data_IF_998375761375
#
_entry.id   IF_998375761375
#
_cell.length_a   1.000
_cell.length_b   1.000
_cell.length_c   1.000
_cell.angle_alpha   90.00
_cell.angle_beta   90.00
_cell.angle_gamma   90.00
#
_symmetry.space_group_name_H-M   'P 1'
#
loop_
_entity.id
_entity.type
_entity.pdbx_description
1 polymer ?
#
# COMPACT_ATOMS: atom_id res chain seq x y z
N UNK A 1 0.84 34.00 18.79
CA UNK A 1 1.53 32.81 18.39
C UNK A 1 0.82 31.58 18.95
N UNK A 2 0.51 30.34 18.97
CA UNK A 2 0.36 29.24 19.88
C UNK A 2 1.64 28.42 20.27
N UNK A 3 1.56 27.57 20.97
CA UNK A 3 2.34 26.52 21.51
C UNK A 3 2.93 25.47 20.00
N UNK A 4 1.48 25.19 19.35
CA UNK A 4 1.40 24.38 18.32
C UNK A 4 2.17 25.41 17.08
N UNK A 5 1.80 26.56 16.54
CA UNK A 5 2.08 27.01 15.51
C UNK A 5 4.14 27.42 15.83
N UNK A 6 4.37 27.57 17.02
CA UNK A 6 6.06 27.53 17.33
C UNK A 6 6.39 26.43 16.81
N UNK A 7 6.28 25.40 17.80
CA UNK A 7 6.84 24.14 17.11
C UNK A 7 6.93 23.37 15.69
N UNK A 8 6.03 24.06 15.19
CA UNK A 8 5.58 23.63 13.67
C UNK A 8 6.76 24.27 13.46
N UNK A 9 6.66 25.79 13.27
CA UNK A 9 8.34 26.99 12.56
C UNK A 9 8.87 26.18 13.00
N UNK A 10 9.57 25.95 13.71
CA UNK A 10 10.76 25.15 14.48
C UNK A 10 11.05 24.16 13.68
N UNK A 11 10.19 23.27 13.33
CA UNK A 11 10.52 22.31 12.61
C UNK A 11 10.15 22.17 10.91
N UNK A 12 10.16 23.40 10.69
CA UNK A 12 10.17 24.03 9.15
C UNK A 12 8.87 24.28 8.67
N UNK A 13 7.82 23.96 9.65
CA UNK A 13 6.13 23.72 8.89
C UNK A 13 5.29 25.25 8.61
N UNK A 14 4.75 25.82 7.80
CA UNK A 14 4.70 27.22 8.06
C UNK A 14 2.98 26.89 8.24
N UNK A 15 2.35 25.98 8.27
CA UNK A 15 0.76 25.31 7.77
C UNK A 15 0.93 24.06 9.08
N UNK A 16 -0.51 24.11 9.50
CA UNK A 16 -0.66 22.53 10.00
C UNK A 16 -1.04 21.85 8.23
N UNK A 17 -0.96 22.47 7.73
CA UNK A 17 -1.45 21.63 6.23
C UNK A 17 -0.28 21.25 5.19
N UNK A 18 0.74 21.83 5.76
CA UNK A 18 2.46 21.24 5.17
C UNK A 18 2.40 20.08 5.88
N UNK A 19 2.05 19.99 7.76
CA UNK A 19 2.26 18.84 8.27
C UNK A 19 1.85 17.55 7.50
N UNK A 20 0.68 17.93 7.24
CA UNK A 20 -1.01 17.25 7.52
C UNK A 20 -0.17 16.68 5.85
N UNK A 21 0.43 17.24 4.93
CA UNK A 21 0.69 16.33 3.82
C UNK A 21 1.89 15.72 4.03
N UNK A 22 3.01 15.79 4.46
CA UNK A 22 3.96 15.30 4.58
C UNK A 22 3.79 13.88 5.70
N UNK A 23 2.51 13.80 6.68
CA UNK A 23 2.15 12.98 7.73
C UNK A 23 1.54 11.74 6.76
N UNK A 24 0.74 12.34 5.45
CA UNK A 24 -0.23 11.33 4.88
C UNK A 24 0.73 11.02 3.96
N UNK A 25 1.74 11.84 3.18
CA UNK A 25 2.85 11.13 2.16
C UNK A 25 3.51 9.74 2.88
N UNK A 26 4.15 9.88 4.30
CA UNK A 26 4.39 9.28 5.06
C UNK A 26 3.85 7.88 5.30
N UNK A 27 2.23 8.06 5.47
CA UNK A 27 1.37 7.11 5.86
C UNK A 27 1.44 6.21 4.35
N UNK A 28 1.69 6.25 3.34
CA UNK A 28 1.02 6.44 2.11
C UNK A 28 2.59 5.23 1.66
N UNK A 29 3.35 6.12 1.51
CA UNK A 29 4.99 4.84 1.90
C UNK A 29 4.70 3.71 2.73
N UNK A 30 4.35 4.09 3.86
CA UNK A 30 4.38 2.95 4.81
C UNK A 30 3.20 1.68 4.23
N UNK A 31 2.19 1.96 3.91
CA UNK A 31 1.31 1.23 3.15
C UNK A 31 1.88 0.63 2.40
N UNK A 32 2.20 1.46 1.53
CA UNK A 32 3.28 0.86 -0.10
C UNK A 32 3.74 -0.30 0.36
N UNK A 33 5.13 0.10 0.89
CA UNK A 33 5.85 -1.09 1.26
C UNK A 33 5.39 -2.52 1.86
N UNK A 34 4.14 -2.43 3.15
CA UNK A 34 3.34 -3.00 3.51
C UNK A 34 2.46 -4.29 2.52
N UNK A 35 2.02 -3.87 1.55
CA UNK A 35 1.67 -4.55 0.85
C UNK A 35 2.24 -4.80 -0.28
N UNK A 36 3.13 -4.26 -0.60
CA UNK A 36 4.63 -4.86 -1.54
C UNK A 36 5.19 -6.33 -1.13
N UNK A 37 5.27 -6.34 0.53
CA UNK A 37 5.46 -6.88 0.87
C UNK A 37 4.33 -8.24 1.67
N UNK A 38 3.48 -8.18 1.49
CA UNK A 38 2.62 -9.13 1.72
C UNK A 38 1.48 -9.90 -0.50
N UNK A 39 2.25 -9.07 -1.02
CA UNK A 39 2.62 -9.52 -2.45
C UNK A 39 3.57 -10.32 -2.78
N UNK A 40 5.16 -10.03 -2.29
CA UNK A 40 5.96 -10.39 -2.56
C UNK A 40 6.12 -11.97 -1.64
N UNK A 41 4.90 -11.59 -0.15
CA UNK A 41 4.69 -12.84 0.42
C UNK A 41 4.34 -14.14 -0.24
N UNK A 42 2.89 -14.21 -0.94
CA UNK A 42 2.17 -14.73 -1.44
C UNK A 42 3.45 -15.03 -2.79
N UNK A 43 3.92 -14.28 -3.78
CA UNK A 43 4.90 -14.92 -4.76
C UNK A 43 5.87 -16.12 -3.59
N UNK A 44 6.55 -15.78 -3.04
CA UNK A 44 7.10 -16.95 -2.21
C UNK A 44 6.66 -18.32 -1.69
N UNK A 45 5.24 -18.26 -1.41
CA UNK A 45 4.79 -19.27 -0.80
C UNK A 45 4.30 -20.01 -1.76
N UNK A 46 3.96 -19.50 -2.81
CA UNK A 46 3.32 -20.65 -4.31
C UNK A 46 4.67 -20.12 -5.05
N UNK A 47 5.62 -19.64 -5.09
CA UNK A 47 6.42 -20.07 -6.66
C UNK A 47 6.27 -19.75 -7.67
N UNK A 48 5.05 -18.43 -7.82
CA UNK A 48 4.23 -18.50 -8.69
C UNK A 48 4.17 -17.21 -8.70
N UNK A 49 3.91 -16.38 -9.96
CA UNK A 49 3.77 -15.15 -10.14
C UNK A 49 1.91 -14.99 -10.08
N UNK A 50 1.45 -14.12 -9.52
CA UNK A 50 -0.37 -13.90 -9.36
C UNK A 50 -1.30 -14.32 -9.97
N UNK A 51 -0.69 -14.16 -11.63
CA UNK A 51 -1.42 -15.06 -12.61
C UNK A 51 -1.68 -15.96 -13.00
N UNK A 52 -0.19 -16.80 -12.49
CA UNK A 52 -0.72 -18.08 -12.66
C UNK A 52 -1.01 -19.00 -11.32
N UNK A 53 -0.93 -18.66 -10.60
CA UNK A 53 -1.15 -19.17 -8.87
C UNK A 53 -2.91 -19.00 -9.32
N UNK A 54 -3.46 -17.65 -9.45
CA UNK A 54 -4.83 -16.79 -10.05
C UNK A 54 -5.79 -18.27 -10.68
N UNK A 55 -4.80 -18.11 -12.34
CA UNK A 55 -5.29 -19.48 -12.74
C UNK A 55 -5.43 -21.19 -12.44
N UNK A 56 -4.59 -21.14 -11.22
CA UNK A 56 -4.38 -22.86 -10.65
C UNK A 56 -5.83 -22.35 -9.63
N UNK A 57 -5.83 -21.89 -8.88
CA UNK A 57 -7.01 -22.25 -7.81
C UNK A 57 -8.38 -22.27 -9.05
N UNK A 58 -8.51 -21.02 -9.98
CA UNK A 58 -9.55 -20.96 -10.61
C UNK A 58 -9.51 -22.67 -11.71
N UNK A 59 -8.87 -23.36 -11.80
CA UNK A 59 -8.85 -24.39 -12.79
C UNK A 59 -9.20 -25.47 -12.73
N UNK A 60 -9.21 -25.73 -11.01
CA UNK A 60 -9.08 -26.79 -10.60
C UNK A 60 -11.29 -26.97 -10.05
N UNK A 61 -11.71 -27.05 -11.02
CA UNK A 61 -12.90 -28.22 -10.26
C UNK A 61 -13.14 -29.30 -10.00
N UNK A 62 -13.65 -29.27 -8.80
CA UNK A 62 -13.89 -30.74 -8.30
C UNK A 62 -12.97 -31.08 -6.94
N UNK A 63 -11.88 -30.30 -6.55
CA UNK A 63 -10.99 -30.08 -5.70
C UNK A 63 -11.01 -28.28 -4.89
N UNK A 64 -11.77 -28.04 -4.10
CA UNK A 64 -11.31 -26.86 -3.53
C UNK A 64 -10.47 -27.01 -2.49
N UNK A 65 -9.73 -26.07 -2.57
CA UNK A 65 -8.71 -26.08 -1.46
C UNK A 65 -8.89 -24.62 -1.05
N UNK A 66 -9.85 -24.44 0.14
CA UNK A 66 -9.69 -23.21 0.98
C UNK A 66 -8.49 -22.47 1.46
N UNK A 67 -7.41 -22.69 1.76
CA UNK A 67 -6.60 -21.72 1.62
C UNK A 67 -6.12 -21.42 0.89
N UNK A 68 -5.99 -21.87 -0.38
CA UNK A 68 -5.67 -20.88 -1.75
C UNK A 68 -6.47 -20.09 -2.38
N UNK A 69 -7.70 -20.37 -1.55
CA UNK A 69 -8.81 -19.64 -2.07
C UNK A 69 -8.84 -18.03 -1.66
N UNK A 70 -8.57 -18.80 -0.17
CA UNK A 70 -8.55 -17.35 1.07
C UNK A 70 -7.20 -16.37 0.49
N UNK A 71 -6.13 -17.31 0.13
CA UNK A 71 -4.96 -16.36 0.08
C UNK A 71 -4.98 -15.88 -1.45
N UNK A 72 -5.59 -16.15 -2.72
CA UNK A 72 -5.61 -15.34 -3.57
C UNK A 72 -6.59 -14.46 -3.23
N UNK A 73 -7.11 -14.47 -2.93
CA UNK A 73 -8.50 -13.23 -1.96
C UNK A 73 -7.43 -12.44 -1.33
N UNK A 74 -6.55 -12.43 -0.79
CA UNK A 74 -5.92 -12.33 0.29
C UNK A 74 -5.30 -10.98 -0.83
N UNK A 75 -3.97 -11.95 -1.36
CA UNK A 75 -3.17 -11.28 -2.58
C UNK A 75 -3.77 -10.66 -3.34
N UNK A 76 -4.79 -10.31 -3.97
CA UNK A 76 -5.84 -9.60 -4.89
C UNK A 76 -5.86 -8.19 -4.36
N UNK A 77 -6.60 -8.17 -2.88
CA UNK A 77 -7.02 -7.22 -2.18
C UNK A 77 -5.15 -6.53 -2.12
N UNK A 78 -4.42 -7.64 -1.56
CA UNK A 78 -2.76 -6.39 -1.35
C UNK A 78 -2.32 -5.63 -2.75
N UNK A 79 -2.79 -5.97 -3.94
CA UNK A 79 -2.07 -6.01 -5.35
C UNK A 79 -3.09 -4.73 -6.11
N UNK A 80 -4.47 -5.15 -5.26
CA UNK A 80 -5.35 -3.62 -5.49
C UNK A 80 -4.91 -2.49 -4.56
N UNK A 81 -4.64 -3.27 -3.08
CA UNK A 81 -3.96 -1.47 -2.20
C UNK A 81 -3.27 -0.89 -2.69
N UNK A 82 -1.88 -2.22 -2.96
CA UNK A 82 -0.49 -1.65 -3.73
C UNK A 82 -0.77 -0.42 -4.74
N UNK A 83 -1.29 -0.49 -6.12
CA UNK A 83 -2.17 -0.05 -6.59
C UNK A 83 -2.48 0.96 -5.87
N UNK A 84 -3.42 1.44 -5.63
CA UNK A 84 -4.25 2.44 -5.44
C UNK A 84 -2.93 3.35 -4.11
N UNK A 85 -1.98 2.83 -3.53
CA UNK A 85 -1.32 3.50 -2.44
C UNK A 85 -0.21 4.17 -3.43
N UNK A 86 0.50 3.44 -4.15
CA UNK A 86 0.91 3.79 -5.33
C UNK A 86 0.60 5.18 -5.62
N UNK A 87 -0.60 5.10 -6.47
CA UNK A 87 -0.91 6.54 -6.75
C UNK A 87 -1.39 7.37 -6.56
N UNK A 88 -1.35 7.39 -4.78
CA UNK A 88 -1.54 8.24 -3.84
C UNK A 88 0.35 9.45 -3.48
N UNK A 89 0.91 8.18 -3.26
CA UNK A 89 2.30 8.33 -3.47
C UNK A 89 3.11 9.14 -4.08
N UNK A 90 1.86 9.20 -5.48
CA UNK A 90 2.53 10.00 -6.66
C UNK A 90 1.60 10.98 -7.00
N UNK A 91 0.29 11.24 -6.35
CA UNK A 91 -0.13 12.61 -6.17
C UNK A 91 -0.26 13.50 -4.94
N UNK A 92 0.73 12.85 -4.20
CA UNK A 92 1.67 13.73 -2.70
C UNK A 92 2.33 14.15 -3.49
N UNK A 93 3.10 13.31 -4.04
CA UNK A 93 4.51 14.19 -4.27
C UNK A 93 4.85 15.02 -5.37
N UNK A 94 3.80 14.94 -6.18
CA UNK A 94 3.84 16.01 -7.34
C UNK A 94 3.32 17.31 -6.48
N UNK A 95 2.15 17.28 -5.92
CA UNK A 95 1.79 18.09 -4.81
C UNK A 95 2.89 18.69 -3.77
N UNK A 96 3.96 18.73 -3.61
CA UNK A 96 4.75 18.85 -2.98
C UNK A 96 5.97 19.72 -4.20
N UNK A 97 6.02 19.55 -5.34
CA UNK A 97 6.71 20.72 -5.90
C UNK A 97 6.21 21.38 -6.36
N UNK A 98 5.18 22.55 -6.30
CA UNK A 98 4.57 23.17 -7.12
C UNK A 98 4.43 24.22 -5.59
#
# INVERSE_FOLDING_TARGET
>A
MTVLSEVLLEEGYHSTDELARDWALMVALARLEQYQAECEFFEKKYNLPWEQFDRLVHREKGHEDFEQEEDIEDWEFSANALKWWQAKVEELGYAAGD
#
